data_IF_607290189789
#
_entry.id   IF_607290189789
#
_cell.length_a   1.000
_cell.length_b   1.000
_cell.length_c   1.000
_cell.angle_alpha   90.00
_cell.angle_beta   90.00
_cell.angle_gamma   90.00
#
_symmetry.space_group_name_H-M   'P 1'
#
loop_
_entity.id
_entity.type
_entity.pdbx_description
1 polymer ?
#
# COMPACT_ATOMS: atom_id res chain seq x y z
N UNK A 1 -68.13 -26.46 -10.80
CA UNK A 1 -67.38 -26.69 -9.50
C UNK A 1 -65.59 -26.16 -10.27
N UNK A 2 -65.28 -25.31 -9.86
CA UNK A 2 -63.84 -24.40 -10.32
C UNK A 2 -62.35 -24.96 -9.80
N UNK A 3 -61.98 -25.83 -10.42
CA UNK A 3 -60.11 -26.27 -9.81
C UNK A 3 -59.58 -25.41 -10.26
N UNK A 4 -58.83 -24.60 -9.67
CA UNK A 4 -57.65 -23.77 -9.75
C UNK A 4 -56.53 -24.28 -9.36
N UNK A 5 -55.59 -24.54 -10.00
CA UNK A 5 -54.17 -25.50 -9.83
C UNK A 5 -53.26 -24.19 -9.66
N UNK A 6 -52.84 -24.50 -8.52
CA UNK A 6 -51.29 -23.47 -7.97
C UNK A 6 -50.26 -24.07 -8.79
N UNK A 7 -49.56 -23.46 -9.41
CA UNK A 7 -48.30 -23.90 -9.72
C UNK A 7 -47.25 -23.25 -8.63
N UNK A 8 -46.24 -23.97 -8.10
CA UNK A 8 -45.59 -23.66 -6.91
C UNK A 8 -44.41 -23.61 -7.77
N UNK A 9 -43.87 -22.52 -8.21
CA UNK A 9 -42.81 -21.95 -8.88
C UNK A 9 -41.54 -21.73 -7.43
N UNK A 10 -40.90 -23.23 -7.95
CA UNK A 10 -39.41 -23.03 -6.58
C UNK A 10 -38.62 -21.78 -7.34
N UNK A 11 -38.21 -21.02 -6.28
CA UNK A 11 -37.05 -19.90 -7.04
C UNK A 11 -36.03 -20.27 -6.10
N UNK A 12 -35.10 -20.68 -7.22
CA UNK A 12 -33.54 -21.18 -7.17
C UNK A 12 -33.01 -20.17 -7.16
N UNK A 13 -32.38 -19.54 -5.63
CA UNK A 13 -31.64 -18.48 -5.63
C UNK A 13 -30.00 -19.03 -5.96
N UNK A 14 -29.50 -18.81 -7.05
CA UNK A 14 -28.31 -18.51 -7.48
C UNK A 14 -27.71 -17.79 -6.72
N UNK A 15 -26.83 -18.46 -5.75
CA UNK A 15 -25.65 -17.77 -4.98
C UNK A 15 -24.21 -17.54 -6.25
N UNK A 16 -24.05 -16.28 -6.60
CA UNK A 16 -23.19 -15.75 -7.00
C UNK A 16 -21.76 -16.14 -6.42
N UNK A 17 -20.92 -17.01 -7.31
CA UNK A 17 -19.44 -17.13 -6.42
C UNK A 17 -18.48 -15.97 -6.50
N UNK A 18 -18.31 -15.17 -5.40
CA UNK A 18 -17.96 -14.18 -4.37
C UNK A 18 -15.99 -14.88 -4.82
N UNK A 19 -15.69 -14.60 -6.18
CA UNK A 19 -14.21 -15.04 -6.50
C UNK A 19 -13.28 -13.59 -5.97
N UNK A 20 -13.11 -13.94 -4.51
CA UNK A 20 -11.73 -13.21 -4.05
C UNK A 20 -10.61 -13.40 -5.17
N UNK A 21 -10.23 -12.48 -5.99
CA UNK A 21 -9.09 -12.64 -6.90
C UNK A 21 -8.06 -12.78 -5.95
N UNK A 22 -7.56 -14.03 -5.72
CA UNK A 22 -6.23 -14.69 -5.46
C UNK A 22 -5.04 -13.84 -4.92
N UNK A 23 -3.93 -13.73 -3.84
CA UNK A 23 -2.89 -12.82 -3.66
C UNK A 23 -2.06 -13.40 -4.82
N UNK A 24 -1.79 -11.91 -5.68
CA UNK A 24 -0.48 -12.46 -6.34
C UNK A 24 0.92 -12.49 -5.99
N UNK A 25 1.58 -13.78 -5.37
CA UNK A 25 2.54 -14.25 -4.51
C UNK A 25 3.70 -14.06 -5.51
N UNK A 26 4.83 -13.24 -5.04
CA UNK A 26 6.36 -13.33 -5.80
C UNK A 26 7.32 -14.28 -4.69
N UNK A 27 7.66 -15.42 -4.54
CA UNK A 27 8.71 -15.84 -3.37
C UNK A 27 9.72 -16.16 -3.81
N UNK A 28 10.91 -15.96 -3.21
CA UNK A 28 12.00 -16.22 -3.86
C UNK A 28 13.48 -15.22 -3.83
N UNK A 29 14.83 -15.26 -3.91
CA UNK A 29 15.94 -14.65 -4.09
C UNK A 29 15.95 -14.62 -5.81
N UNK A 30 16.22 -12.63 -5.69
CA UNK A 30 16.78 -12.73 -6.84
C UNK A 30 16.06 -12.59 -8.08
N UNK A 31 15.00 -12.55 -8.08
CA UNK A 31 13.70 -13.07 -8.80
C UNK A 31 13.04 -11.37 -9.74
N UNK A 32 13.59 -11.12 -10.96
CA UNK A 32 13.04 -10.02 -11.99
C UNK A 32 11.83 -10.30 -12.48
N UNK A 33 10.63 -9.69 -12.27
CA UNK A 33 9.29 -9.51 -12.33
C UNK A 33 8.31 -8.42 -12.69
N UNK A 34 7.87 -8.56 -13.86
CA UNK A 34 6.76 -7.29 -14.77
C UNK A 34 5.45 -7.77 -13.96
N UNK A 35 4.66 -7.20 -13.46
CA UNK A 35 2.95 -7.70 -12.92
C UNK A 35 2.29 -6.24 -13.32
N UNK A 36 1.02 -6.50 -14.12
CA UNK A 36 -0.01 -6.11 -14.31
C UNK A 36 -1.29 -6.03 -13.53
N UNK A 37 -1.52 -5.23 -12.19
CA UNK A 37 -2.72 -5.66 -11.82
C UNK A 37 -3.91 -4.68 -12.34
N UNK A 38 -5.09 -5.45 -11.78
CA UNK A 38 -6.43 -5.13 -12.17
C UNK A 38 -7.09 -5.19 -10.86
N UNK A 39 -6.56 -4.25 -10.07
CA UNK A 39 -7.35 -4.18 -8.78
C UNK A 39 -6.88 -5.84 -7.56
N UNK A 40 -6.25 -6.57 -7.75
CA UNK A 40 -5.48 -7.35 -7.29
C UNK A 40 -4.88 -7.14 -6.31
N UNK A 41 -4.68 -7.90 -5.06
CA UNK A 41 -3.72 -7.83 -4.25
C UNK A 41 -2.12 -8.36 -4.53
N UNK A 42 -1.16 -8.38 -4.15
CA UNK A 42 -0.06 -8.52 -4.79
C UNK A 42 1.14 -9.08 -3.33
N UNK A 43 2.05 -9.88 -2.84
CA UNK A 43 2.98 -10.34 -1.94
C UNK A 43 4.09 -10.53 -2.35
N UNK A 44 4.77 -10.11 -2.44
CA UNK A 44 6.53 -10.06 -2.44
C UNK A 44 7.35 -10.07 -1.15
N UNK A 45 8.01 -11.58 -1.55
CA UNK A 45 8.81 -12.20 0.07
C UNK A 45 10.00 -12.71 -0.54
N UNK A 46 10.79 -13.00 0.44
CA UNK A 46 11.85 -13.12 0.23
C UNK A 46 13.37 -12.64 0.40
N UNK A 47 14.53 -12.40 -0.41
CA UNK A 47 15.56 -11.39 -0.76
C UNK A 47 15.65 -10.92 -2.08
N UNK A 48 16.32 -10.03 -2.29
CA UNK A 48 16.83 -9.04 -3.50
C UNK A 48 15.99 -9.06 -4.63
N UNK A 49 14.75 -9.65 -4.87
CA UNK A 49 14.09 -9.27 -5.73
C UNK A 49 13.93 -8.07 -6.43
N UNK A 50 13.71 -7.89 -7.79
CA UNK A 50 13.17 -6.89 -8.38
C UNK A 50 12.09 -6.68 -9.11
N UNK A 51 11.07 -6.22 -8.44
CA UNK A 51 9.96 -6.12 -9.47
C UNK A 51 8.90 -4.69 -9.83
N UNK A 52 8.25 -5.23 -10.45
CA UNK A 52 7.84 -3.79 -11.15
C UNK A 52 6.32 -3.95 -11.53
N UNK A 53 5.49 -2.98 -10.81
CA UNK A 53 4.06 -3.06 -10.74
C UNK A 53 3.41 -2.36 -11.61
N UNK A 54 2.58 -2.57 -12.32
CA UNK A 54 1.87 -1.57 -13.22
C UNK A 54 0.38 -2.03 -13.00
N UNK A 55 -0.35 -0.59 -13.24
CA UNK A 55 -1.95 -0.59 -13.02
C UNK A 55 -2.21 -0.17 -11.46
N UNK A 56 -3.63 -0.79 -11.19
CA UNK A 56 -4.04 -0.25 -9.95
C UNK A 56 -4.10 -1.75 -9.56
N UNK A 57 -2.97 -1.53 -8.54
CA UNK A 57 -2.96 -2.47 -7.27
C UNK A 57 -3.93 -2.99 -6.09
N UNK A 58 -4.27 -3.81 -5.62
CA UNK A 58 -5.22 -3.56 -4.39
C UNK A 58 -4.00 -3.31 -3.04
N UNK A 59 -3.64 -4.47 -2.64
CA UNK A 59 -2.89 -4.32 -1.37
C UNK A 59 -1.93 -4.67 -2.02
N UNK A 60 -0.79 -4.14 -1.93
CA UNK A 60 0.42 -4.75 -2.17
C UNK A 60 1.64 -5.11 -0.90
N UNK A 61 1.85 -5.85 -0.42
CA UNK A 61 3.08 -6.65 0.42
C UNK A 61 4.58 -7.03 -0.01
N UNK A 62 5.56 -5.93 0.87
CA UNK A 62 6.92 -6.15 0.13
C UNK A 62 6.81 -6.59 1.80
N UNK A 63 7.92 -7.95 1.82
CA UNK A 63 8.20 -8.33 3.39
C UNK A 63 9.36 -9.15 2.55
N UNK A 64 10.61 -8.55 3.47
CA UNK A 64 11.84 -9.07 2.83
C UNK A 64 13.14 -8.35 3.58
N UNK A 65 14.03 -8.77 2.53
CA UNK A 65 15.23 -8.16 2.69
C UNK A 65 15.97 -7.29 1.23
N UNK A 66 16.11 -6.18 0.84
CA UNK A 66 16.92 -6.04 0.08
C UNK A 66 16.01 -5.96 -1.64
N UNK A 67 14.84 -5.58 -1.46
CA UNK A 67 14.03 -5.44 -2.47
C UNK A 67 14.06 -4.33 -3.21
N UNK A 68 13.98 -3.83 -5.06
CA UNK A 68 13.75 -3.30 -5.17
C UNK A 68 12.29 -2.92 -6.04
N UNK A 69 11.08 -2.61 -5.61
CA UNK A 69 10.14 -2.06 -6.24
C UNK A 69 9.80 -0.89 -6.66
N UNK A 70 9.06 -1.04 -7.99
CA UNK A 70 8.58 -0.04 -8.95
C UNK A 70 7.23 0.21 -8.88
N UNK A 71 5.83 0.87 -8.32
CA UNK A 71 4.64 0.78 -9.05
C UNK A 71 3.98 1.98 -9.27
N UNK A 72 3.19 1.36 -9.77
CA UNK A 72 2.43 3.14 -10.45
C UNK A 72 0.84 3.55 -9.43
N UNK A 73 -0.16 2.46 -9.24
CA UNK A 73 -0.84 2.65 -8.05
C UNK A 73 -1.03 1.26 -7.09
N UNK A 74 -1.42 1.94 -5.99
CA UNK A 74 -1.83 0.70 -5.05
C UNK A 74 -2.90 1.65 -3.84
N UNK A 75 -4.17 0.71 -3.61
CA UNK A 75 -4.63 1.00 -2.15
C UNK A 75 -4.27 1.26 -1.01
N UNK A 76 -3.29 -0.09 -1.02
CA UNK A 76 -2.18 0.16 0.42
C UNK A 76 -0.80 -0.57 -0.25
N UNK A 77 -0.24 0.26 0.37
CA UNK A 77 1.29 -0.22 0.01
C UNK A 77 2.16 -0.95 1.85
N UNK A 78 2.29 -1.81 2.11
CA UNK A 78 3.31 -2.00 3.17
C UNK A 78 4.67 -2.73 2.54
N UNK A 79 5.69 -2.25 3.68
CA UNK A 79 6.81 -2.53 3.40
C UNK A 79 7.38 -2.72 4.62
N UNK A 80 7.81 -3.82 4.82
CA UNK A 80 8.73 -4.28 6.19
C UNK A 80 9.74 -4.94 5.95
N UNK A 81 10.55 -5.29 6.73
CA UNK A 81 11.73 -6.11 6.71
C UNK A 81 13.17 -5.12 6.60
N UNK A 82 13.98 -5.12 5.76
CA UNK A 82 15.05 -4.31 5.90
C UNK A 82 15.95 -3.93 4.49
N UNK A 83 16.40 -3.07 4.40
CA UNK A 83 16.84 -2.18 2.97
C UNK A 83 16.03 -2.55 1.91
N UNK A 84 14.68 -2.69 2.27
CA UNK A 84 13.71 -2.70 0.57
C UNK A 84 14.13 -1.61 0.46
N UNK A 85 13.87 -0.92 -1.00
CA UNK A 85 14.03 0.76 -1.70
C UNK A 85 12.76 0.25 -2.63
N UNK A 86 11.60 0.96 -2.28
CA UNK A 86 10.02 0.96 -2.96
C UNK A 86 9.88 2.44 -3.49
N UNK A 87 9.76 2.65 -4.78
CA UNK A 87 9.81 4.21 -5.51
C UNK A 87 8.38 4.01 -6.79
N UNK A 88 7.60 5.26 -6.76
CA UNK A 88 6.61 5.13 -7.25
C UNK A 88 5.83 6.15 -7.39
N UNK A 89 4.94 5.54 -7.54
CA UNK A 89 3.54 6.22 -7.71
C UNK A 89 2.28 6.53 -6.78
N UNK A 90 1.21 5.94 -6.81
CA UNK A 90 0.59 6.82 -5.58
C UNK A 90 -0.56 5.50 -4.72
N UNK A 91 -0.34 5.46 -3.56
CA UNK A 91 -1.05 5.19 -2.76
C UNK A 91 -1.92 6.01 -1.81
N UNK A 92 -2.90 5.40 -1.11
CA UNK A 92 -3.88 5.55 -0.05
C UNK A 92 -3.46 5.40 1.21
N UNK A 93 -2.50 4.43 1.53
CA UNK A 93 -2.19 4.04 2.97
C UNK A 93 -0.70 3.37 2.49
N UNK A 94 -0.37 4.08 3.38
CA UNK A 94 1.40 3.81 3.37
C UNK A 94 2.20 3.08 5.12
N UNK A 95 2.26 1.97 4.86
CA UNK A 95 2.93 1.91 5.99
C UNK A 95 4.54 0.80 6.06
N UNK A 96 5.57 1.52 6.85
CA UNK A 96 7.10 1.10 6.72
C UNK A 96 7.37 1.08 7.86
N UNK A 97 7.63 -0.54 7.93
CA UNK A 97 8.07 -0.83 9.41
C UNK A 97 9.39 -1.85 9.25
N UNK A 98 10.31 -2.08 10.68
CA UNK A 98 11.17 -2.78 10.84
C UNK A 98 12.58 -1.47 10.18
N UNK A 99 13.26 -2.04 9.71
CA UNK A 99 14.60 -1.13 9.55
C UNK A 99 15.01 -0.66 8.13
N UNK A 100 15.59 0.53 8.27
CA UNK A 100 16.36 0.85 6.98
C UNK A 100 15.80 0.72 5.46
N UNK A 101 14.42 0.58 5.98
CA UNK A 101 13.73 1.07 4.26
C UNK A 101 13.41 2.36 3.21
N UNK A 102 13.92 2.73 2.18
CA UNK A 102 13.58 3.55 1.70
C UNK A 102 12.45 3.72 0.54
N UNK A 103 11.54 4.48 0.78
CA UNK A 103 9.96 4.50 0.24
C UNK A 103 9.58 5.68 -0.46
N UNK A 104 9.70 6.04 -1.77
CA UNK A 104 9.19 7.37 -2.11
C UNK A 104 7.48 7.03 -2.67
N UNK A 105 6.73 7.71 -2.27
CA UNK A 105 5.43 7.32 -3.21
C UNK A 105 4.76 9.16 -3.46
N UNK A 106 3.64 9.47 -3.75
CA UNK A 106 2.12 9.62 -3.70
C UNK A 106 1.08 9.19 -2.72
N UNK A 107 0.94 10.06 -1.22
CA UNK A 107 -0.07 9.71 -0.61
C UNK A 107 -1.21 10.54 -1.47
N UNK A 108 -2.28 9.56 -2.21
CA UNK A 108 -3.28 10.11 -2.89
C UNK A 108 -4.84 10.24 -2.17
N UNK A 109 -5.60 11.49 -2.25
CA UNK A 109 -6.68 11.79 -1.82
C UNK A 109 -7.51 10.54 -2.33
N UNK A 110 -8.29 10.35 -0.83
CA UNK A 110 -9.31 9.19 -0.91
C UNK A 110 -10.62 9.50 -0.53
N UNK A 111 -11.54 8.68 -0.33
CA UNK A 111 -12.69 9.05 0.36
C UNK A 111 -12.41 9.68 1.68
N UNK A 112 -11.64 8.76 1.99
CA UNK A 112 -10.94 9.08 3.81
C UNK A 112 -9.52 10.07 3.90
N UNK A 113 -8.96 10.38 4.05
CA UNK A 113 -7.53 10.39 4.46
C UNK A 113 -6.75 9.64 4.61
N UNK A 114 -5.65 10.16 3.59
CA UNK A 114 -4.13 9.18 3.75
C UNK A 114 -3.91 8.73 4.68
N UNK A 115 -3.25 7.44 4.70
CA UNK A 115 -2.25 7.52 6.22
C UNK A 115 -1.11 6.96 5.65
N UNK A 116 0.07 7.74 7.11
CA UNK A 116 1.52 7.41 6.41
C UNK A 116 1.77 6.65 8.33
N UNK A 117 2.42 5.58 8.23
CA UNK A 117 2.68 4.78 9.27
C UNK A 117 3.92 4.72 9.41
N UNK A 118 4.66 4.88 9.97
CA UNK A 118 6.59 4.69 9.94
C UNK A 118 7.03 3.99 11.24
N UNK A 119 7.68 2.84 11.08
CA UNK A 119 7.70 2.58 13.00
C UNK A 119 8.81 1.88 12.72
N UNK A 120 9.68 1.20 13.63
CA UNK A 120 10.98 0.61 13.90
C UNK A 120 12.13 1.58 13.82
N UNK A 121 13.07 1.54 12.61
CA UNK A 121 14.16 2.19 13.13
C UNK A 121 14.58 2.57 12.05
N UNK A 122 15.38 4.08 11.53
CA UNK A 122 16.31 4.25 10.37
C UNK A 122 15.79 4.19 9.07
N UNK A 123 14.57 3.70 8.67
CA UNK A 123 13.46 4.05 7.17
C UNK A 123 13.67 5.91 6.98
N UNK A 124 13.93 6.02 5.63
CA UNK A 124 13.41 7.14 4.78
C UNK A 124 12.44 7.25 4.23
N UNK A 125 11.70 7.70 4.27
CA UNK A 125 10.43 8.15 3.46
C UNK A 125 10.43 9.42 3.20
N UNK A 126 10.08 9.32 1.78
CA UNK A 126 9.81 10.58 0.96
C UNK A 126 8.65 10.76 0.31
N UNK A 127 7.43 11.16 0.74
CA UNK A 127 6.00 11.64 0.64
C UNK A 127 5.46 12.97 -0.58
N UNK A 128 4.77 12.71 -1.39
CA UNK A 128 4.41 13.88 -2.21
C UNK A 128 2.40 13.71 -1.63
N UNK A 129 2.31 14.61 -0.91
CA UNK A 129 0.95 14.43 -0.33
C UNK A 129 -0.33 15.52 -0.62
N UNK A 130 -1.39 14.32 -1.63
CA UNK A 130 -2.10 14.83 -2.53
C UNK A 130 -3.50 14.71 -1.86
N UNK A 131 -3.67 15.22 -1.01
CA UNK A 131 -5.14 15.43 0.04
C UNK A 131 -5.23 15.19 1.72
N UNK A 132 -6.43 15.55 2.38
CA UNK A 132 -5.94 15.37 3.69
C UNK A 132 -5.06 14.00 4.29
N UNK A 133 -4.57 13.91 4.85
CA UNK A 133 -3.81 13.37 5.50
C UNK A 133 -3.16 13.40 6.49
N UNK A 134 -2.90 11.35 7.50
CA UNK A 134 -2.26 11.54 8.91
C UNK A 134 -1.05 10.99 9.10
N UNK A 135 0.22 11.34 9.80
CA UNK A 135 1.25 10.79 9.83
C UNK A 135 1.20 10.05 11.46
N UNK A 136 1.71 8.96 10.96
CA UNK A 136 2.39 8.46 12.49
C UNK A 136 3.72 7.76 12.29
N UNK A 137 4.47 8.60 13.45
CA UNK A 137 6.21 8.22 12.98
C UNK A 137 6.28 7.96 14.61
N UNK A 138 6.44 6.26 14.66
CA UNK A 138 6.84 5.55 16.26
C UNK A 138 8.02 5.30 15.88
N UNK A 139 9.17 5.38 17.14
CA UNK A 139 10.58 4.25 16.88
C UNK A 139 11.40 5.46 16.42
N UNK A 140 12.33 5.03 16.05
CA UNK A 140 13.90 5.60 16.33
C UNK A 140 14.45 6.28 15.20
N UNK A 141 15.12 7.58 14.83
CA UNK A 141 16.01 7.79 13.79
C UNK A 141 15.36 8.08 12.48
N UNK A 142 14.02 7.80 12.33
CA UNK A 142 13.60 8.08 10.78
C UNK A 142 13.88 9.09 10.19
N UNK A 143 13.84 9.36 8.80
CA UNK A 143 13.81 10.55 7.90
C UNK A 143 12.82 10.66 7.26
N UNK A 144 11.48 11.31 7.53
CA UNK A 144 10.26 11.38 6.86
C UNK A 144 10.10 13.08 5.69
N UNK A 145 10.77 12.91 4.89
CA UNK A 145 10.30 14.24 4.02
C UNK A 145 9.16 14.13 3.45
N UNK A 146 7.99 15.24 3.32
CA UNK A 146 7.21 15.45 2.27
C UNK A 146 6.78 16.82 1.67
N UNK A 147 6.19 17.12 0.88
CA UNK A 147 6.11 17.92 -0.16
C UNK A 147 4.32 17.64 -0.35
N UNK A 148 3.86 19.15 -0.44
CA UNK A 148 2.31 19.70 -0.80
C UNK A 148 2.57 19.34 -2.44
N UNK A 149 0.96 18.62 -3.06
CA UNK A 149 0.49 18.75 -4.33
C UNK A 149 -0.50 20.25 -4.36
N UNK A 150 -0.53 20.97 -5.20
CA UNK A 150 -1.08 22.26 -5.06
C UNK A 150 -2.49 21.79 -4.37
N UNK A 151 -2.84 23.37 -3.77
CA UNK A 151 -4.20 22.79 -3.46
C UNK A 151 -4.54 21.84 -1.99
N UNK A 152 -3.44 20.82 -1.85
CA UNK A 152 -3.38 19.98 -0.55
C UNK A 152 -3.59 20.70 1.01
N UNK A 153 -4.33 20.13 1.09
CA UNK A 153 -3.99 20.64 3.14
C UNK A 153 -3.07 20.01 3.64
N UNK A 154 -2.21 20.51 4.62
CA UNK A 154 -1.05 19.77 5.63
C UNK A 154 -1.77 18.41 6.06
N UNK A 155 -0.73 17.67 6.06
CA UNK A 155 -0.96 16.58 7.50
C UNK A 155 -0.95 16.74 8.90
N UNK A 156 -2.77 16.24 9.45
CA UNK A 156 -2.03 15.77 10.63
C UNK A 156 -0.42 14.87 11.23
N UNK A 157 0.36 15.57 11.93
CA UNK A 157 1.04 14.44 12.55
C UNK A 157 1.91 14.59 14.13
N UNK A 158 1.68 13.03 13.96
CA UNK A 158 1.94 12.61 15.59
C UNK A 158 3.36 11.62 15.65
N UNK A 159 4.48 12.18 16.18
CA UNK A 159 5.71 11.78 16.41
C UNK A 159 5.99 11.01 17.68
N UNK A 160 7.06 10.04 17.63
CA UNK A 160 6.79 9.70 19.61
C UNK A 160 8.54 8.56 18.98
N UNK A 161 9.16 8.28 20.07
CA UNK A 161 10.18 7.74 20.12
C UNK A 161 11.23 8.44 20.84
N UNK A 162 12.43 8.28 19.05
CA UNK A 162 13.65 9.10 19.56
C UNK A 162 14.49 9.22 18.32
N UNK A 163 14.41 10.89 18.45
CA UNK A 163 15.30 11.17 16.96
C UNK A 163 14.69 11.07 15.65
N UNK A 164 13.78 11.21 15.53
CA UNK A 164 12.99 10.63 14.75
C UNK A 164 12.51 12.69 13.88
N UNK A 165 13.01 12.59 12.83
CA UNK A 165 12.99 14.11 11.92
C UNK A 165 11.55 13.38 10.73
N UNK A 166 10.90 14.77 10.25
CA UNK A 166 10.03 14.92 10.17
C UNK A 166 9.42 16.07 9.78
N UNK A 167 10.01 16.47 8.06
CA UNK A 167 10.49 17.79 7.87
C UNK A 167 9.36 17.50 6.45
N UNK A 168 8.91 19.17 6.40
CA UNK A 168 8.16 19.61 4.97
C UNK A 168 9.52 20.17 4.09
N UNK A 169 9.79 19.49 2.56
CA UNK A 169 10.33 20.12 1.50
C UNK A 169 8.86 21.11 0.74
N UNK A 170 10.08 22.23 0.17
CA UNK A 170 9.36 23.12 -0.65
C UNK A 170 8.72 22.66 -2.30
#
# INVERSE_FOLDING_TARGET
>A
MLKIALLAGSLTLLAAPSSFADEQTIEGVGLGREITCTSGDVGIYGAENNVKLKGECGHVTIHGVSHTVTFENARKLSVSGTDNTVSGGATQNLIVEVSNNQVTATLKKGTDPSILEVSGAENIVNVKVDGPSQFDVSGANHQVTWSLAGGSAEPTISISGADNDVTKVE
#
